data_IF_833829964964
#
_entry.id   IF_833829964964
#
_cell.length_a   1.000
_cell.length_b   1.000
_cell.length_c   1.000
_cell.angle_alpha   90.00
_cell.angle_beta   90.00
_cell.angle_gamma   90.00
#
_symmetry.space_group_name_H-M   'P 1'
#
loop_
_entity.id
_entity.type
_entity.pdbx_description
1 polymer ?
#
# COMPACT_ATOMS: atom_id res chain seq x y z
N UNK A 1 -45.09 -18.78 -22.28
CA UNK A 1 -44.67 -17.52 -22.03
C UNK A 1 -43.30 -17.74 -21.50
N UNK A 2 -41.94 -17.78 -21.86
CA UNK A 2 -41.16 -18.46 -20.76
C UNK A 2 -40.59 -16.82 -20.48
N UNK A 3 -40.91 -16.53 -18.98
CA UNK A 3 -39.80 -15.60 -18.84
C UNK A 3 -38.22 -15.48 -18.66
N UNK A 4 -37.74 -15.14 -20.04
CA UNK A 4 -36.12 -14.76 -20.03
C UNK A 4 -35.89 -14.07 -18.64
N UNK A 5 -34.77 -14.60 -17.69
CA UNK A 5 -34.46 -13.81 -17.09
C UNK A 5 -33.30 -12.95 -17.67
N UNK A 6 -32.86 -11.61 -17.63
CA UNK A 6 -31.50 -10.93 -18.41
C UNK A 6 -30.80 -11.24 -17.64
N UNK A 7 -29.48 -11.56 -19.00
CA UNK A 7 -28.46 -11.66 -18.59
C UNK A 7 -27.56 -10.58 -17.47
N UNK A 8 -26.97 -10.93 -16.42
CA UNK A 8 -26.84 -10.11 -15.37
C UNK A 8 -25.03 -9.78 -15.67
N UNK A 9 -25.07 -9.32 -17.19
CA UNK A 9 -23.66 -8.71 -17.54
C UNK A 9 -22.40 -8.23 -16.28
N UNK A 10 -21.49 -10.09 -16.39
CA UNK A 10 -20.15 -9.90 -16.93
C UNK A 10 -19.61 -9.03 -15.86
N UNK A 11 -19.73 -8.08 -14.78
CA UNK A 11 -19.06 -7.34 -13.62
C UNK A 11 -17.83 -8.88 -12.96
N UNK A 12 -17.02 -8.99 -13.82
CA UNK A 12 -15.45 -9.89 -13.35
C UNK A 12 -15.38 -9.21 -11.81
N UNK A 13 -15.76 -10.23 -11.04
CA UNK A 13 -15.54 -9.72 -9.68
C UNK A 13 -13.89 -9.60 -10.02
N UNK A 14 -13.47 -8.00 -9.75
CA UNK A 14 -12.17 -8.26 -9.28
C UNK A 14 -11.19 -8.83 -8.71
N UNK A 15 -10.86 -10.18 -8.63
CA UNK A 15 -10.16 -10.51 -7.51
C UNK A 15 -8.42 -10.38 -8.24
N UNK A 16 -8.16 -9.69 -7.42
CA UNK A 16 -6.63 -9.40 -7.63
C UNK A 16 -5.83 -10.64 -7.26
N UNK A 17 -6.08 -10.95 -6.17
CA UNK A 17 -5.23 -12.43 -5.93
C UNK A 17 -5.51 -13.52 -6.67
N UNK A 18 -5.69 -13.22 -7.76
CA UNK A 18 -5.69 -14.90 -8.90
C UNK A 18 -4.97 -14.22 -9.87
N UNK A 19 -4.59 -13.10 -10.15
CA UNK A 19 -3.68 -13.19 -11.50
C UNK A 19 -2.02 -12.65 -10.71
N UNK A 20 -1.39 -12.87 -11.77
CA UNK A 20 0.06 -12.62 -11.59
C UNK A 20 0.72 -11.83 -12.48
N UNK A 21 -0.13 -10.78 -13.10
CA UNK A 21 -0.21 -9.68 -13.71
C UNK A 21 0.00 -8.71 -12.64
N UNK A 22 1.11 -7.86 -12.89
CA UNK A 22 1.68 -6.36 -12.31
C UNK A 22 0.26 -5.63 -11.55
N UNK A 23 -0.30 -5.27 -10.75
CA UNK A 23 -1.53 -4.59 -10.32
C UNK A 23 -1.30 -3.15 -10.59
N UNK A 24 -2.76 -2.59 -11.20
CA UNK A 24 -2.55 -1.49 -12.18
C UNK A 24 -3.92 -0.75 -10.72
N UNK A 25 -4.21 0.73 -10.84
CA UNK A 25 -5.11 1.22 -10.09
C UNK A 25 -5.55 0.80 -9.04
N UNK A 26 -6.61 0.45 -8.94
CA UNK A 26 -7.91 -0.11 -8.03
C UNK A 26 -7.27 -1.36 -7.21
N UNK A 27 -6.67 -2.17 -8.12
CA UNK A 27 -6.33 -3.11 -7.49
C UNK A 27 -4.89 -3.37 -6.67
N UNK A 28 -4.10 -1.91 -7.04
CA UNK A 28 -2.72 -1.88 -6.62
C UNK A 28 -3.39 -1.37 -5.18
N UNK A 29 -4.23 -0.36 -5.54
CA UNK A 29 -4.14 0.15 -3.63
C UNK A 29 -4.94 -0.95 -2.68
N UNK A 30 -5.79 -1.70 -3.51
CA UNK A 30 -6.64 -2.84 -2.34
C UNK A 30 -5.65 -3.71 -1.96
N UNK A 31 -4.44 -4.09 -2.30
CA UNK A 31 -3.01 -4.68 -2.12
C UNK A 31 -2.38 -4.19 -1.26
N UNK A 32 -2.86 -2.69 -1.28
CA UNK A 32 -1.42 -2.04 -0.33
C UNK A 32 -2.04 -1.80 0.70
N UNK A 33 -3.76 -2.03 1.23
CA UNK A 33 -4.46 -1.91 2.17
C UNK A 33 -4.40 -3.51 2.69
N UNK A 34 -4.07 -4.29 1.88
CA UNK A 34 -3.92 -5.90 2.73
C UNK A 34 -2.55 -5.78 2.98
N UNK A 35 -1.67 -5.08 2.78
CA UNK A 35 -0.02 -5.25 2.98
C UNK A 35 -0.04 -4.13 4.18
N UNK A 36 -0.65 -3.53 4.55
CA UNK A 36 -0.43 -2.32 5.51
C UNK A 36 0.84 -2.92 6.75
N UNK A 37 0.05 -3.38 7.12
CA UNK A 37 0.72 -4.23 8.42
C UNK A 37 2.13 -4.78 8.59
N UNK A 38 2.14 -5.36 7.24
CA UNK A 38 3.58 -5.82 6.62
C UNK A 38 4.27 -5.01 6.02
N UNK A 39 3.69 -3.69 5.75
CA UNK A 39 5.00 -2.98 4.90
C UNK A 39 5.45 -1.76 6.27
N UNK A 40 4.39 -1.55 7.34
CA UNK A 40 4.66 -0.80 8.31
C UNK A 40 6.13 -1.62 8.92
N UNK A 41 6.00 -2.65 9.29
CA UNK A 41 6.91 -3.99 10.10
C UNK A 41 8.29 -4.11 9.26
N UNK A 42 7.94 -4.00 7.96
CA UNK A 42 9.41 -4.08 7.27
C UNK A 42 9.82 -2.48 6.86
N UNK A 43 9.48 -1.48 7.18
CA UNK A 43 9.67 0.22 7.01
C UNK A 43 10.50 -0.03 8.83
N UNK A 44 9.47 -0.41 9.55
CA UNK A 44 10.29 -0.37 10.94
C UNK A 44 11.54 -1.24 10.75
N UNK A 45 11.89 -2.14 10.54
CA UNK A 45 13.24 -3.03 10.90
C UNK A 45 13.78 -2.21 9.73
N UNK A 46 13.98 -2.22 8.34
CA UNK A 46 14.35 -2.02 7.48
C UNK A 46 15.06 -0.11 8.04
N UNK A 47 14.68 0.67 9.12
CA UNK A 47 14.83 2.01 9.42
C UNK A 47 15.72 1.78 10.80
N UNK A 48 15.21 0.46 11.32
CA UNK A 48 16.36 0.03 12.41
C UNK A 48 17.84 -0.27 12.29
N UNK A 49 17.53 -1.07 11.24
CA UNK A 49 18.86 -1.45 10.65
C UNK A 49 19.70 -0.74 9.79
N UNK A 50 19.11 0.04 9.16
CA UNK A 50 19.77 1.52 8.63
C UNK A 50 21.77 1.86 9.42
N UNK A 51 21.05 1.85 11.19
CA UNK A 51 22.32 2.49 11.36
C UNK A 51 23.09 1.20 12.00
N UNK A 52 23.01 0.29 11.84
CA UNK A 52 23.88 -0.97 12.67
C UNK A 52 24.59 -1.74 11.00
N UNK A 53 24.69 -1.84 10.05
CA UNK A 53 24.91 -2.82 9.14
C UNK A 53 25.84 -1.79 7.92
N UNK A 54 25.50 -0.24 7.62
CA UNK A 54 25.78 0.55 6.75
C UNK A 54 26.34 1.78 7.26
N UNK A 55 27.50 1.67 7.79
CA UNK A 55 28.01 2.37 7.97
C UNK A 55 29.42 2.80 7.22
N UNK A 56 29.59 1.24 6.63
CA UNK A 56 30.64 1.44 5.45
C UNK A 56 30.38 2.42 3.90
N UNK A 57 29.42 2.68 3.73
CA UNK A 57 29.03 3.20 2.48
C UNK A 57 29.93 4.20 2.15
N UNK A 58 30.86 3.47 1.09
CA UNK A 58 31.94 4.93 0.32
C UNK A 58 31.36 5.38 -1.08
N UNK A 59 31.02 6.63 -0.46
CA UNK A 59 30.37 7.36 -1.73
C UNK A 59 31.97 7.78 -2.67
N UNK A 60 31.62 7.38 -3.80
CA UNK A 60 32.75 8.58 -4.81
C UNK A 60 34.29 7.57 -4.90
N UNK A 61 34.54 6.98 -6.12
CA UNK A 61 36.10 6.49 -6.38
C UNK A 61 36.37 6.71 -8.08
N UNK A 62 35.93 8.19 -8.54
CA UNK A 62 36.40 8.31 -9.77
C UNK A 62 37.31 9.32 -9.32
N UNK A 63 39.23 9.03 -9.51
CA UNK A 63 40.00 10.03 -10.62
C UNK A 63 40.08 11.37 -10.03
N UNK A 64 39.74 11.53 -8.92
CA UNK A 64 39.85 13.28 -8.61
C UNK A 64 40.63 12.63 -6.85
N UNK A 65 41.66 13.95 -6.95
CA UNK A 65 42.48 13.74 -6.05
C UNK A 65 42.27 14.60 -4.26
N UNK A 66 40.61 14.51 -4.26
CA UNK A 66 40.18 15.11 -2.48
C UNK A 66 40.39 14.30 -1.66
N UNK A 67 40.97 15.10 -0.57
CA UNK A 67 41.13 13.92 0.40
C UNK A 67 39.24 14.21 1.27
N UNK A 68 39.24 12.63 1.62
CA UNK A 68 37.97 12.14 2.06
C UNK A 68 38.28 12.80 3.70
N UNK A 69 37.23 13.55 4.06
CA UNK A 69 36.50 13.36 4.78
C UNK A 69 35.02 13.58 4.87
N UNK A 70 34.26 12.87 4.99
CA UNK A 70 32.67 12.38 5.35
C UNK A 70 32.49 12.40 6.74
N UNK A 71 32.02 12.98 6.98
CA UNK A 71 31.45 13.32 8.71
C UNK A 71 30.65 12.04 8.63
N UNK A 72 31.34 11.06 8.94
CA UNK A 72 30.38 9.85 9.22
C UNK A 72 29.20 10.04 9.82
N UNK A 73 28.69 10.75 10.57
CA UNK A 73 27.61 11.94 11.88
C UNK A 73 26.91 12.02 10.43
N UNK A 74 27.12 12.68 10.03
CA UNK A 74 26.44 13.54 8.76
C UNK A 74 26.13 12.55 7.85
N UNK A 75 26.59 11.65 6.98
CA UNK A 75 26.14 10.49 5.92
C UNK A 75 25.19 9.59 6.80
N UNK A 76 25.53 9.33 8.05
CA UNK A 76 24.13 8.47 8.78
C UNK A 76 23.12 9.32 8.84
N UNK A 77 23.25 10.99 9.27
CA UNK A 77 21.86 11.35 9.59
C UNK A 77 21.32 11.30 8.41
N UNK A 78 21.95 11.89 6.80
CA UNK A 78 21.56 12.04 5.59
C UNK A 78 20.68 10.73 5.08
N UNK A 79 20.64 9.87 5.65
CA UNK A 79 20.13 8.13 5.14
C UNK A 79 19.16 8.17 6.40
N UNK A 80 19.09 8.42 7.42
CA UNK A 80 17.39 8.36 8.71
C UNK A 80 16.98 9.44 8.06
N UNK A 81 17.14 10.70 7.20
CA UNK A 81 16.03 11.50 6.56
C UNK A 81 15.41 10.68 5.32
N UNK A 82 16.09 10.51 4.55
CA UNK A 82 16.09 9.83 2.77
C UNK A 82 15.09 9.25 3.03
N UNK A 83 13.89 9.10 2.89
CA UNK A 83 12.96 8.09 2.42
C UNK A 83 13.45 6.99 1.76
N UNK A 84 12.81 5.63 2.71
CA UNK A 84 13.30 4.58 1.62
C UNK A 84 12.57 4.56 0.59
N UNK A 85 13.78 3.71 -0.29
CA UNK A 85 12.88 3.98 -1.99
C UNK A 85 12.25 2.23 -2.01
N UNK A 86 12.13 1.36 -1.14
CA UNK A 86 11.76 0.02 -1.08
C UNK A 86 11.60 -0.80 0.09
N UNK A 87 10.98 -1.73 0.47
CA UNK A 87 11.21 -2.70 1.70
C UNK A 87 10.62 -4.40 1.02
N UNK A 88 10.76 -5.16 1.73
CA UNK A 88 11.09 -6.68 1.03
C UNK A 88 9.68 -7.20 1.87
N UNK A 89 8.69 -7.55 1.80
CA UNK A 89 7.77 -8.03 2.13
C UNK A 89 7.72 -9.74 2.26
N UNK A 90 7.30 -10.57 3.08
CA UNK A 90 7.07 -12.23 2.87
C UNK A 90 8.63 -12.64 2.67
N UNK A 91 9.54 -11.99 2.84
CA UNK A 91 10.71 -13.02 2.39
C UNK A 91 10.76 -13.98 2.60
N UNK A 92 10.32 -14.62 4.02
CA UNK A 92 10.55 -16.50 4.40
C UNK A 92 9.73 -17.02 4.11
N UNK A 93 8.93 -16.28 2.63
CA UNK A 93 8.07 -17.32 1.74
C UNK A 93 8.21 -17.46 0.46
N UNK A 94 7.64 -18.42 -0.20
CA UNK A 94 7.53 -18.61 -1.81
C UNK A 94 7.11 -17.10 -2.61
N UNK A 95 6.62 -16.66 -2.02
CA UNK A 95 5.79 -15.40 -2.51
C UNK A 95 6.28 -13.76 -1.64
N UNK A 96 7.68 -13.78 -1.78
CA UNK A 96 9.04 -12.57 -2.06
C UNK A 96 8.00 -11.58 -2.60
N UNK A 97 7.53 -10.35 -2.02
CA UNK A 97 7.21 -9.08 -2.84
C UNK A 97 8.04 -8.13 -2.28
N UNK A 98 8.36 -6.93 -3.21
CA UNK A 98 9.32 -5.79 -3.43
C UNK A 98 8.23 -4.64 -3.10
N UNK A 99 8.43 -4.00 -2.49
CA UNK A 99 7.12 -2.89 -2.10
C UNK A 99 8.08 -1.96 -2.62
N UNK A 100 8.02 -0.88 -3.51
CA UNK A 100 8.64 0.53 -3.58
C UNK A 100 7.67 1.59 -3.23
N UNK A 101 8.18 2.54 -3.01
CA UNK A 101 8.00 3.76 -2.15
C UNK A 101 6.92 3.49 -0.81
N UNK A 102 7.39 2.68 -0.05
CA UNK A 102 6.63 1.97 1.03
C UNK A 102 6.21 3.24 2.10
N UNK A 103 7.13 4.21 2.90
CA UNK A 103 6.34 4.74 2.94
C UNK A 103 5.21 6.24 2.83
N UNK A 104 5.01 6.05 1.09
CA UNK A 104 4.50 6.90 0.94
C UNK A 104 3.26 6.12 0.89
N UNK A 105 2.95 4.68 0.77
CA UNK A 105 2.15 3.67 1.21
C UNK A 105 1.30 3.65 2.17
N UNK A 106 2.18 4.02 3.37
CA UNK A 106 1.65 4.05 4.43
C UNK A 106 0.91 5.41 4.67
N UNK A 107 1.41 6.31 4.21
CA UNK A 107 0.76 7.65 3.94
C UNK A 107 -0.46 7.78 3.45
N UNK A 108 -0.39 6.99 2.34
CA UNK A 108 -1.92 7.27 1.78
C UNK A 108 -2.95 6.31 2.45
N UNK A 109 -2.98 5.07 3.45
CA UNK A 109 -3.42 4.44 3.67
C UNK A 109 -3.88 5.11 4.99
N UNK A 110 -2.98 5.75 5.69
CA UNK A 110 -2.88 6.51 6.82
C UNK A 110 -4.05 7.94 6.66
N UNK A 111 -3.64 8.32 6.14
CA UNK A 111 -4.51 9.32 4.79
C UNK A 111 -6.05 9.14 4.63
N UNK A 112 -6.36 8.53 4.56
CA UNK A 112 -7.35 7.49 3.62
C UNK A 112 -8.52 7.23 5.04
N UNK A 113 -7.74 6.66 6.09
CA UNK A 113 -8.47 6.64 6.98
C UNK A 113 -9.08 8.00 8.30
N UNK A 114 -7.97 9.02 8.15
CA UNK A 114 -8.27 10.41 8.52
C UNK A 114 -9.31 10.65 8.04
N UNK A 115 -9.19 10.92 6.44
CA UNK A 115 -10.37 11.50 5.85
C UNK A 115 -11.94 10.95 6.04
N UNK A 116 -12.01 9.84 6.21
CA UNK A 116 -13.18 8.95 6.62
C UNK A 116 -13.27 9.17 8.30
N UNK A 117 -12.55 9.78 9.04
CA UNK A 117 -12.80 10.07 10.27
C UNK A 117 -14.55 10.21 10.80
N UNK A 118 -14.62 11.43 10.20
CA UNK A 118 -16.20 11.27 9.93
C UNK A 118 -17.25 10.79 9.69
N UNK A 119 -16.83 9.70 8.63
CA UNK A 119 -17.71 8.70 7.74
C UNK A 119 -17.50 7.59 8.19
N UNK A 120 -17.74 7.11 9.26
CA UNK A 120 -17.56 5.87 10.43
C UNK A 120 -18.31 4.65 9.49
N UNK A 121 -18.78 4.49 8.17
CA UNK A 121 -19.42 3.51 7.47
C UNK A 121 -18.12 2.92 6.14
N UNK A 122 -17.92 4.09 5.62
CA UNK A 122 -16.96 3.93 4.91
C UNK A 122 -15.23 3.49 5.56
N UNK A 123 -14.93 3.85 6.17
CA UNK A 123 -13.78 3.69 7.64
C UNK A 123 -13.54 2.31 8.33
N UNK A 124 -15.19 2.17 8.35
CA UNK A 124 -15.36 0.46 9.38
C UNK A 124 -15.49 -0.82 8.03
N UNK A 125 -16.12 -0.16 6.62
CA UNK A 125 -15.80 -1.03 5.78
C UNK A 125 -14.26 -1.32 5.53
N UNK A 126 -13.28 -0.44 5.06
CA UNK A 126 -11.84 -0.37 5.08
C UNK A 126 -11.51 -1.35 5.81
N UNK A 127 -11.44 -1.02 7.29
CA UNK A 127 -10.97 -1.88 8.35
C UNK A 127 -11.28 -3.10 8.47
N UNK A 128 -12.39 -3.46 8.98
CA UNK A 128 -12.92 -5.01 8.97
C UNK A 128 -12.34 -5.84 7.16
N UNK A 129 -12.57 -4.86 6.05
CA UNK A 129 -12.11 -5.93 4.78
C UNK A 129 -10.70 -6.28 5.04
N UNK A 130 -9.54 -5.29 5.18
CA UNK A 130 -8.33 -4.99 4.88
C UNK A 130 -7.70 -5.85 6.29
N UNK A 131 -8.04 -5.01 7.49
CA UNK A 131 -6.93 -5.27 8.46
C UNK A 131 -7.76 -6.36 9.67
N UNK A 132 -9.11 -6.72 9.44
CA UNK A 132 -9.32 -7.41 10.52
C UNK A 132 -9.51 -8.94 9.73
N UNK A 133 -9.91 -8.67 8.17
CA UNK A 133 -9.72 -9.94 7.06
C UNK A 133 -11.05 -10.17 7.06
N UNK A 134 -11.90 -9.63 7.76
CA UNK A 134 -13.41 -10.49 7.50
C UNK A 134 -14.14 -10.35 6.28
N UNK A 135 -14.73 -11.95 6.37
CA UNK A 135 -15.71 -11.96 5.45
C UNK A 135 -16.69 -10.76 4.46
N UNK A 136 -17.00 -10.52 3.37
CA UNK A 136 -17.64 -9.66 3.34
C UNK A 136 -19.18 -9.68 3.63
N UNK A 137 -19.38 -11.13 3.63
CA UNK A 137 -21.09 -11.36 4.36
C UNK A 137 -21.26 -11.24 5.86
N UNK A 138 -20.25 -11.36 6.79
CA UNK A 138 -20.44 -10.53 8.61
C UNK A 138 -20.52 -9.60 7.95
N UNK A 139 -19.31 -8.79 7.59
CA UNK A 139 -19.60 -7.53 7.69
C UNK A 139 -20.88 -6.46 7.51
N UNK A 140 -21.48 -7.19 6.22
CA UNK A 140 -23.09 -6.61 5.59
C UNK A 140 -23.91 -7.25 6.15
N UNK A 141 -23.85 -8.38 7.59
CA UNK A 141 -24.93 -8.45 8.44
C UNK A 141 -24.65 -7.58 9.35
N UNK A 142 -23.57 -7.21 10.12
CA UNK A 142 -23.05 -6.49 11.41
C UNK A 142 -23.48 -4.99 11.35
N UNK A 143 -23.07 -4.78 9.89
CA UNK A 143 -23.61 -3.34 9.76
C UNK A 143 -24.97 -3.04 8.88
N UNK A 144 -25.71 -4.34 8.99
CA UNK A 144 -27.13 -4.16 8.28
C UNK A 144 -26.73 -3.52 7.14
N UNK A 145 -26.00 -3.75 6.23
CA UNK A 145 -25.46 -3.19 4.85
C UNK A 145 -26.04 -4.11 3.70
N UNK A 146 -26.45 -4.01 2.44
CA UNK A 146 -27.00 -4.33 1.53
C UNK A 146 -25.10 -4.71 1.03
N UNK A 147 -25.32 -6.13 0.23
CA UNK A 147 -23.89 -6.35 -0.74
C UNK A 147 -23.41 -5.06 -1.89
N UNK A 148 -24.41 -4.83 -2.48
CA UNK A 148 -24.29 -2.99 -3.06
C UNK A 148 -23.53 -2.29 -2.51
N UNK A 149 -24.33 -1.75 -1.53
CA UNK A 149 -24.12 -0.41 -0.44
C UNK A 149 -22.74 -1.04 -0.31
N UNK A 150 -22.10 -1.91 -0.03
CA UNK A 150 -21.03 -2.48 0.74
C UNK A 150 -19.79 -2.12 -0.48
N UNK A 151 -19.87 -2.48 -1.42
CA UNK A 151 -18.97 -2.39 -2.36
C UNK A 151 -18.94 -1.17 -3.00
N UNK A 152 -19.80 -0.18 -2.93
CA UNK A 152 -20.07 1.15 -2.78
C UNK A 152 -19.08 1.73 -1.92
N UNK A 153 -19.78 1.34 -0.18
CA UNK A 153 -18.47 2.05 0.49
C UNK A 153 -17.27 1.47 0.47
N UNK A 154 -16.78 0.33 0.14
CA UNK A 154 -15.31 0.45 -0.45
C UNK A 154 -15.01 0.59 -1.31
N UNK A 155 -15.42 0.86 -2.79
CA UNK A 155 -15.35 1.79 -3.68
C UNK A 155 -14.70 3.22 -3.36
N UNK A 156 -15.42 3.64 -2.85
CA UNK A 156 -15.45 5.63 -2.17
C UNK A 156 -13.94 5.37 -1.81
N UNK A 157 -13.69 4.70 -0.60
CA UNK A 157 -12.47 4.73 0.09
C UNK A 157 -11.22 4.12 -0.88
N UNK A 158 -11.45 3.35 -1.63
CA UNK A 158 -10.35 2.86 -2.55
C UNK A 158 -10.26 3.82 -3.56
N UNK A 159 -10.73 4.64 -3.77
CA UNK A 159 -10.90 5.63 -5.02
C UNK A 159 -10.31 7.45 -4.46
N UNK A 160 -10.67 7.15 -3.44
CA UNK A 160 -10.00 8.41 -2.45
C UNK A 160 -8.24 7.60 -2.75
N UNK A 161 -7.99 6.72 -1.49
CA UNK A 161 -6.42 6.48 -1.95
C UNK A 161 -5.73 6.06 -2.83
N UNK A 162 -6.51 5.90 -4.26
CA UNK A 162 -5.81 5.96 -5.33
C UNK A 162 -5.60 7.55 -6.03
N UNK A 163 -6.60 8.31 -5.73
CA UNK A 163 -6.20 10.21 -5.91
C UNK A 163 -5.02 10.32 -5.27
N UNK A 164 -5.11 9.81 -3.82
CA UNK A 164 -3.72 10.28 -2.95
C UNK A 164 -2.41 9.72 -3.34
N UNK A 165 -2.42 8.20 -4.29
CA UNK A 165 -1.02 7.77 -4.55
C UNK A 165 -1.13 8.42 -6.19
N UNK A 166 -1.60 8.74 -6.71
CA UNK A 166 -1.55 9.95 -8.09
C UNK A 166 -1.08 10.99 -7.15
N UNK A 167 -1.34 11.75 -6.21
CA UNK A 167 -1.29 13.10 -5.82
C UNK A 167 0.25 12.90 -5.44
N UNK A 168 0.43 12.09 -4.71
CA UNK A 168 2.07 11.38 -4.22
C UNK A 168 2.84 11.15 -5.24
N UNK A 169 2.76 10.92 -6.36
CA UNK A 169 3.46 10.84 -7.58
C UNK A 169 3.72 8.87 -7.82
N UNK A 170 3.08 8.03 -6.96
CA UNK A 170 3.57 6.72 -6.47
C UNK A 170 2.69 5.88 -7.86
N UNK A 171 1.69 6.75 -8.30
CA UNK A 171 0.63 6.13 -9.46
C UNK A 171 0.90 7.17 -10.19
N UNK A 172 1.17 6.85 -11.88
CA UNK A 172 1.58 8.21 -13.25
C UNK A 172 0.40 7.38 -13.97
N UNK A 173 -0.55 8.25 -14.84
CA UNK A 173 -1.44 8.27 -15.22
C UNK A 173 -0.66 8.51 -16.73
N UNK A 174 0.19 9.39 -16.90
CA UNK A 174 0.76 9.92 -18.12
C UNK A 174 2.32 9.58 -17.91
N UNK A 175 2.90 9.09 -19.18
CA UNK A 175 4.28 9.57 -18.50
C UNK A 175 5.08 10.97 -19.23
#
# INVERSE_FOLDING_TARGET
MTLETPSVNGRRRRNWRAGRNPQKGFALVEKMFYYYHRIKKAVEITRAEQGYYQSGGRTGGGSSNHAFVSDPTATIAMKHYQPLGKVIINADRLNEEVIANPEKWLTIVEQTFMYFDDEELVSEVLRRRFFLNEPMATSCIDLGLSYGKYYKLRDIGVDYALKCAIQLGVIKVFE
#
